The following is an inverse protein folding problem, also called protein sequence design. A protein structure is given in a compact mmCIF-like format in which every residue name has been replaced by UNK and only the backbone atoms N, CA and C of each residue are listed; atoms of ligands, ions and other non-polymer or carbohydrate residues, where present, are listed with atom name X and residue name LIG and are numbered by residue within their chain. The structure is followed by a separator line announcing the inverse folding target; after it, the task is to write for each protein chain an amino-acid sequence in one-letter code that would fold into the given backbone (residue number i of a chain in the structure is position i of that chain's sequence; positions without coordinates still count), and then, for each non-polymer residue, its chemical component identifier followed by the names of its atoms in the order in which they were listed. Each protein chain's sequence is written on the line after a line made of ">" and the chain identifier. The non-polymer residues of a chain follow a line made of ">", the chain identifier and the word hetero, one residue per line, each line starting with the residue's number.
data_IF_476351538266
#
_entry.id   IF_476351538266
#
_cell.length_a   1.000
_cell.length_b   1.000
_cell.length_c   1.000
_cell.angle_alpha   90.00
_cell.angle_beta   90.00
_cell.angle_gamma   90.00
#
_symmetry.space_group_name_H-M   'P 1'
#
loop_
_entity.id
_entity.type
_entity.pdbx_description
1 polymer ?
#
# COMPACT_ATOMS: atom_id res chain seq x y z
N UNK A 1 -2.57 4.19 10.69
CA UNK A 1 -3.02 4.22 9.32
C UNK A 1 -2.37 3.34 8.24
N UNK A 2 -3.70 2.72 7.58
CA UNK A 2 -2.73 1.70 6.63
C UNK A 2 -3.63 2.34 5.10
N UNK A 3 -2.67 1.82 3.97
CA UNK A 3 -2.74 2.22 2.77
C UNK A 3 -2.88 0.42 1.80
N UNK A 4 -3.45 0.36 0.97
CA UNK A 4 -3.53 -0.72 0.03
C UNK A 4 -3.19 -0.38 -1.42
N UNK A 5 -2.61 -0.81 -1.46
CA UNK A 5 -1.84 -0.18 -3.14
C UNK A 5 -1.42 -1.32 -3.82
N UNK A 6 -1.67 -1.17 -5.47
CA UNK A 6 -0.95 -2.13 -6.44
C UNK A 6 0.22 -1.78 -6.53
N UNK A 7 1.27 -2.91 -7.07
CA UNK A 7 2.42 -3.25 -7.19
C UNK A 7 2.98 -1.31 -7.91
N UNK A 8 2.02 -1.08 -8.81
CA UNK A 8 2.93 0.63 -10.02
C UNK A 8 2.50 1.62 -8.84
N UNK A 9 1.43 1.79 -7.70
CA UNK A 9 1.38 2.60 -6.80
C UNK A 9 2.16 2.43 -5.48
N UNK A 10 2.35 1.17 -4.78
CA UNK A 10 3.37 1.25 -3.83
C UNK A 10 4.63 2.03 -3.54
N UNK A 11 5.28 2.60 -4.62
CA UNK A 11 5.99 3.89 -4.52
C UNK A 11 5.78 4.92 -4.03
N UNK A 12 4.69 5.20 -4.30
CA UNK A 12 3.82 6.15 -4.32
C UNK A 12 3.30 6.55 -2.90
N UNK A 13 3.01 5.29 -2.35
CA UNK A 13 2.55 5.24 -1.04
C UNK A 13 4.00 5.18 0.08
N UNK A 14 4.45 4.97 -0.36
CA UNK A 14 6.06 4.71 0.63
C UNK A 14 6.66 6.13 0.60
N UNK A 15 6.52 7.11 -0.45
CA UNK A 15 7.20 8.23 -0.12
C UNK A 15 6.03 9.08 0.40
N UNK A 16 4.67 8.93 0.46
CA UNK A 16 3.88 9.62 1.23
C UNK A 16 3.83 9.17 3.02
N UNK A 17 3.92 8.01 3.02
CA UNK A 17 3.83 7.70 4.38
C UNK A 17 5.52 8.19 4.62
N UNK A 18 6.08 8.46 4.49
CA UNK A 18 7.76 8.90 4.74
C UNK A 18 7.29 10.53 4.98
N UNK A 19 6.88 10.97 3.82
CA UNK A 19 6.61 12.30 4.24
C UNK A 19 5.67 13.35 5.11
N UNK A 20 4.50 12.73 5.03
CA UNK A 20 3.36 12.47 6.61
C UNK A 20 4.25 11.92 8.09
N UNK A 21 4.94 11.10 8.07
CA UNK A 21 5.33 10.84 9.50
C UNK A 21 6.86 10.79 9.68
N UNK A 22 7.75 11.15 8.61
CA UNK A 22 8.91 11.57 9.18
C UNK A 22 9.65 10.21 9.62
N UNK A 23 9.20 9.13 9.40
CA UNK A 23 9.56 7.35 9.93
C UNK A 23 9.09 6.26 8.30
N UNK A 24 10.12 5.25 8.67
CA UNK A 24 10.41 4.44 7.93
C UNK A 24 8.82 3.56 7.60
N UNK A 25 7.89 3.97 6.62
CA UNK A 25 6.61 2.81 6.86
C UNK A 25 6.74 1.36 6.91
N UNK A 26 5.80 0.53 7.38
CA UNK A 26 5.94 -0.28 7.58
C UNK A 26 5.04 -1.07 6.14
N UNK A 27 5.87 -1.72 4.92
CA UNK A 27 5.68 -2.29 4.22
C UNK A 27 5.12 -3.96 3.75
N UNK A 28 4.58 -4.14 3.51
CA UNK A 28 3.83 -5.82 3.59
C UNK A 28 3.67 -6.03 2.13
N UNK A 29 3.54 -7.55 1.81
CA UNK A 29 2.90 -7.75 0.33
C UNK A 29 1.78 -8.86 0.75
N UNK A 30 0.57 -8.49 0.42
CA UNK A 30 -0.93 -9.39 0.64
C UNK A 30 -0.91 -10.54 0.39
N UNK A 31 -1.35 -11.35 0.51
CA UNK A 31 -1.60 -12.92 0.39
C UNK A 31 -2.78 -12.91 -0.82
N UNK A 32 -2.68 -13.93 -1.62
CA UNK A 32 -3.52 -13.75 -2.89
C UNK A 32 -5.26 -13.78 -2.59
N UNK A 33 -5.74 -14.12 -1.41
CA UNK A 33 -6.98 -13.88 -1.03
C UNK A 33 -7.44 -12.30 -0.68
N UNK A 34 -6.09 -11.66 -0.08
CA UNK A 34 -6.30 -10.48 0.90
C UNK A 34 -6.00 -9.62 -0.73
N UNK A 35 -5.30 -9.92 -1.60
CA UNK A 35 -5.41 -9.02 -2.64
C UNK A 35 -6.69 -9.42 -3.39
N UNK A 36 -7.27 -9.99 -3.70
CA UNK A 36 -8.81 -10.68 -4.75
C UNK A 36 -9.95 -9.64 -3.94
N UNK A 37 -9.70 -9.47 -2.23
CA UNK A 37 -10.65 -8.79 -1.91
C UNK A 37 -10.50 -7.09 -1.62
N UNK A 38 -9.12 -7.01 -2.04
CA UNK A 38 -8.78 -5.10 -1.44
C UNK A 38 -8.27 -4.29 -2.44
N UNK A 39 -8.87 -2.99 -3.14
CA UNK A 39 -8.42 -2.92 -4.09
C UNK A 39 -7.62 -1.88 -3.95
N UNK A 40 -6.30 -1.75 -4.80
CA UNK A 40 -5.65 -0.30 -4.57
C UNK A 40 -6.09 1.18 -4.54
N UNK A 41 -5.64 1.95 -3.73
CA UNK A 41 -6.10 3.30 -3.63
C UNK A 41 -6.24 4.19 -4.41
N UNK A 42 -5.21 3.90 -5.49
CA UNK A 42 -5.26 5.16 -6.04
C UNK A 42 -5.73 4.83 -7.74
N UNK A 43 -6.05 3.62 -7.87
CA UNK A 43 -6.79 2.65 -9.23
C UNK A 43 -7.32 1.67 -8.49
N UNK A 44 -8.17 1.33 -9.24
CA UNK A 44 -8.98 0.27 -9.17
C UNK A 44 -8.52 -1.64 -9.24
N UNK A 45 -7.10 -1.16 -9.54
CA UNK A 45 -6.70 -2.45 -9.72
C UNK A 45 -6.33 -3.20 -8.08
N UNK A 46 -6.57 -4.29 -7.83
CA UNK A 46 -6.01 -5.40 -6.88
C UNK A 46 -5.16 -5.26 -6.23
N UNK A 47 -4.96 -4.69 -5.13
CA UNK A 47 -3.95 -4.62 -3.93
C UNK A 47 -2.99 -5.47 -3.88
N UNK A 48 -1.46 -5.24 -3.80
CA UNK A 48 -0.66 -6.23 -3.98
C UNK A 48 0.49 -5.76 -2.47
N UNK A 49 -0.11 -4.88 -2.11
CA UNK A 49 1.10 -4.20 -1.22
C UNK A 49 -0.03 -3.75 -0.10
N UNK A 50 0.37 -3.41 1.27
CA UNK A 50 -0.06 -2.53 2.37
C UNK A 50 1.10 -2.25 2.86
N UNK A 51 0.90 -0.54 3.29
CA UNK A 51 1.91 0.09 3.63
C UNK A 51 1.18 0.84 5.04
N UNK A 52 1.63 0.83 5.71
CA UNK A 52 1.10 1.44 7.08
C UNK A 52 2.38 1.97 8.44
N UNK A 53 1.79 2.28 9.30
CA UNK A 53 2.84 2.76 10.51
C UNK A 53 2.00 1.77 11.16
#
# INVERSE_FOLDING_TARGET
>A
MKAYVCEEHVEIALDQAIYENALAPIFKKLKEDESLSTTCEYCNLPAVYMVGN
#
